data_IF_197546663732
#
_entry.id   IF_197546663732
#
_cell.length_a   1.000
_cell.length_b   1.000
_cell.length_c   1.000
_cell.angle_alpha   90.00
_cell.angle_beta   90.00
_cell.angle_gamma   90.00
#
_symmetry.space_group_name_H-M   'P 1'
#
loop_
_entity.id
_entity.type
_entity.pdbx_description
1 polymer ?
#
# COMPACT_ATOMS: atom_id res chain seq x y z
N UNK A 1 -23.44 44.04 16.06
CA UNK A 1 -22.11 43.30 16.41
C UNK A 1 -22.02 41.93 16.77
N UNK A 2 -23.27 41.22 17.36
CA UNK A 2 -23.03 40.15 17.78
C UNK A 2 -23.25 39.03 16.57
N UNK A 3 -23.77 39.30 15.63
CA UNK A 3 -23.91 38.20 14.38
C UNK A 3 -22.46 37.68 14.03
N UNK A 4 -21.49 39.06 13.81
CA UNK A 4 -20.62 38.46 13.26
C UNK A 4 -19.50 37.71 13.58
N UNK A 5 -19.28 37.78 14.74
CA UNK A 5 -19.00 36.19 15.96
C UNK A 5 -19.48 34.83 15.99
N UNK A 6 -20.62 34.82 15.65
CA UNK A 6 -21.27 33.48 15.56
C UNK A 6 -20.90 33.08 14.37
N UNK A 7 -20.60 33.53 12.83
CA UNK A 7 -20.70 32.79 12.13
C UNK A 7 -19.03 32.80 12.19
N UNK A 8 -18.10 33.43 12.74
CA UNK A 8 -16.97 33.10 13.07
C UNK A 8 -16.53 31.57 13.72
N UNK A 9 -17.36 31.62 15.39
CA UNK A 9 -17.21 30.50 15.44
C UNK A 9 -17.75 28.98 14.30
N UNK A 10 -18.84 29.44 14.23
CA UNK A 10 -19.02 27.78 13.34
C UNK A 10 -18.30 27.60 12.07
N UNK A 11 -17.42 28.85 11.75
CA UNK A 11 -16.36 28.10 10.46
C UNK A 11 -14.85 27.50 10.96
N UNK A 12 -14.57 27.65 12.55
CA UNK A 12 -13.60 27.48 13.54
C UNK A 12 -14.26 25.57 13.92
N UNK A 13 -15.18 25.48 14.57
CA UNK A 13 -16.02 24.27 14.51
C UNK A 13 -15.75 23.71 13.10
N UNK A 14 -16.62 23.96 11.85
CA UNK A 14 -16.00 23.18 10.71
C UNK A 14 -14.91 22.67 10.26
N UNK A 15 -13.77 23.20 10.70
CA UNK A 15 -12.26 23.06 10.68
C UNK A 15 -12.09 22.04 11.91
N UNK A 16 -12.72 22.21 13.04
CA UNK A 16 -12.32 20.89 14.06
C UNK A 16 -12.65 19.81 13.44
N UNK A 17 -14.10 19.37 12.32
CA UNK A 17 -14.68 18.65 12.64
C UNK A 17 -13.81 17.64 11.39
N UNK A 18 -12.55 18.05 10.28
CA UNK A 18 -12.05 17.71 9.86
C UNK A 18 -10.94 16.84 10.29
N UNK A 19 -11.64 16.18 11.16
CA UNK A 19 -10.09 15.04 11.61
C UNK A 19 -9.44 14.42 10.85
N UNK A 20 -7.96 14.58 11.23
CA UNK A 20 -7.49 13.35 10.08
C UNK A 20 -7.88 12.65 9.84
N UNK A 21 -8.50 12.50 8.67
CA UNK A 21 -8.49 10.85 8.04
C UNK A 21 -7.17 10.33 8.51
N UNK A 22 -7.07 9.40 9.35
CA UNK A 22 -6.10 8.50 9.68
C UNK A 22 -6.72 7.00 8.59
N UNK A 23 -6.17 7.44 7.40
CA UNK A 23 -6.29 6.86 6.12
C UNK A 23 -6.27 5.37 6.72
N UNK A 24 -7.11 4.57 6.83
CA UNK A 24 -7.14 3.38 6.97
C UNK A 24 -6.07 2.63 6.58
N UNK A 25 -5.54 1.64 7.50
CA UNK A 25 -4.14 0.94 6.93
C UNK A 25 -4.65 0.07 5.39
N UNK A 26 -4.11 -0.07 4.69
CA UNK A 26 -4.31 -1.14 3.30
C UNK A 26 -3.35 -2.55 3.68
N UNK A 27 -4.72 -3.63 3.86
CA UNK A 27 -3.38 -4.65 3.55
C UNK A 27 -3.14 -5.28 2.78
N UNK A 28 -2.44 -5.79 2.10
CA UNK A 28 -2.30 -6.68 0.91
C UNK A 28 -2.23 -7.94 1.36
N UNK A 29 -2.72 -8.87 1.08
CA UNK A 29 -3.04 -10.21 1.62
C UNK A 29 -1.99 -10.92 0.39
N UNK A 30 -0.42 -11.83 1.16
CA UNK A 30 0.01 -12.21 0.18
C UNK A 30 -0.30 -13.38 -0.47
N UNK A 31 0.15 -13.45 -1.77
CA UNK A 31 -0.52 -14.44 -2.81
C UNK A 31 0.12 -14.93 -3.68
N UNK A 32 0.33 -16.02 -4.36
CA UNK A 32 1.26 -16.07 -6.01
C UNK A 32 1.73 -15.03 -6.52
N UNK A 33 1.05 -14.13 -6.89
CA UNK A 33 1.14 -12.61 -7.73
C UNK A 33 1.87 -11.87 -7.14
N UNK A 34 2.02 -11.90 -5.85
CA UNK A 34 3.33 -10.55 -5.36
C UNK A 34 4.33 -11.22 -5.36
N UNK A 35 5.62 -10.82 -5.91
CA UNK A 35 7.03 -10.85 -5.57
C UNK A 35 8.01 -10.31 -4.99
N UNK A 36 8.62 -11.08 -4.17
CA UNK A 36 9.53 -10.28 -3.37
C UNK A 36 11.06 -10.64 -3.65
N UNK A 37 11.67 -9.27 -3.86
CA UNK A 37 13.45 -9.34 -4.30
C UNK A 37 13.89 -8.74 -3.25
N UNK A 38 14.91 -9.29 -3.20
CA UNK A 38 16.43 -8.38 -2.26
C UNK A 38 17.55 -7.25 -3.24
N UNK A 39 17.42 -5.99 -3.07
CA UNK A 39 17.89 -5.76 -3.82
C UNK A 39 19.51 -6.16 -3.82
N UNK A 40 19.68 -5.92 -4.71
CA UNK A 40 21.23 -6.81 -4.79
C UNK A 40 22.45 -5.58 -4.61
N UNK A 41 22.02 -4.09 -4.76
CA UNK A 41 22.82 -3.25 -4.89
C UNK A 41 22.78 -2.62 -3.31
N UNK A 42 21.54 -2.58 -2.50
CA UNK A 42 21.02 -1.87 -1.31
C UNK A 42 21.23 -2.84 -0.28
N UNK A 43 21.75 -3.28 1.01
CA UNK A 43 21.55 -4.19 1.95
C UNK A 43 20.00 -3.65 2.70
N UNK A 44 19.26 -4.50 2.99
CA UNK A 44 17.92 -4.03 3.82
C UNK A 44 16.84 -3.62 3.03
N UNK A 45 16.92 -3.59 1.80
CA UNK A 45 15.73 -3.15 1.08
C UNK A 45 15.30 -4.21 -0.07
N UNK A 46 14.00 -4.59 0.70
CA UNK A 46 13.01 -5.78 -0.49
C UNK A 46 12.34 -5.20 -1.13
N UNK A 47 11.87 -5.34 -2.93
CA UNK A 47 11.35 -4.91 -3.41
C UNK A 47 9.95 -5.65 -3.31
N UNK A 48 8.64 -5.35 -3.41
CA UNK A 48 7.77 -5.79 -3.78
C UNK A 48 6.87 -5.70 -4.63
N UNK A 49 6.32 -6.46 -5.67
CA UNK A 49 5.84 -6.28 -6.98
C UNK A 49 4.30 -6.79 -6.52
N UNK A 50 3.29 -5.85 -6.91
CA UNK A 50 1.91 -6.94 -7.63
C UNK A 50 1.21 -6.36 -8.52
N UNK A 51 1.35 -7.37 -9.65
CA UNK A 51 0.76 -7.23 -11.11
C UNK A 51 -0.87 -7.33 -10.53
N UNK A 52 -1.34 -6.35 -11.68
CA UNK A 52 -3.01 -6.61 -12.28
C UNK A 52 -2.78 -6.30 -13.53
N UNK A 53 -4.36 -6.82 -13.30
CA UNK A 53 -4.03 -6.98 -15.47
C UNK A 53 -4.83 -5.35 -16.08
N UNK A 54 -4.05 -4.71 -16.68
CA UNK A 54 -4.24 -3.77 -17.05
C UNK A 54 -5.40 -3.44 -17.48
N UNK A 55 -6.04 -2.51 -17.58
CA UNK A 55 -7.52 -1.85 -18.54
C UNK A 55 -7.04 -1.42 -19.84
N UNK A 56 -6.10 -0.86 -20.16
CA UNK A 56 -5.27 -0.31 -21.24
C UNK A 56 -4.67 -1.86 -21.95
N UNK A 57 -5.72 -1.86 -23.03
CA UNK A 57 -5.15 -3.18 -24.29
C UNK A 57 -3.48 -3.55 -25.04
N UNK A 58 -3.17 -2.02 -24.66
CA UNK A 58 -1.78 -1.96 -24.98
C UNK A 58 -0.57 -2.08 -24.03
N UNK A 59 -1.03 -2.76 -22.85
CA UNK A 59 -0.05 -3.06 -21.40
C UNK A 59 -1.02 -4.59 -21.41
N UNK A 60 0.38 -5.47 -20.38
CA UNK A 60 -0.25 -6.97 -19.93
C UNK A 60 -1.03 -6.40 -18.51
N UNK A 61 -0.17 -5.47 -17.95
CA UNK A 61 -0.23 -5.56 -16.30
C UNK A 61 0.44 -4.05 -16.10
N UNK A 62 -0.52 -3.98 -15.32
CA UNK A 62 -0.24 -2.67 -14.29
C UNK A 62 0.68 -3.28 -12.71
N UNK A 63 2.07 -3.00 -13.19
CA UNK A 63 2.90 -3.38 -12.15
C UNK A 63 3.03 -2.19 -10.71
N UNK A 64 2.11 -2.64 -9.74
CA UNK A 64 2.55 -1.90 -8.24
C UNK A 64 3.76 -2.14 -7.64
N UNK A 65 4.84 -1.05 -7.19
CA UNK A 65 6.26 -1.57 -6.44
C UNK A 65 5.95 -1.08 -5.48
N UNK A 66 6.54 -1.65 -4.54
CA UNK A 66 6.38 -1.25 -2.87
C UNK A 66 8.35 -1.63 -2.21
N UNK A 67 8.60 -1.22 -1.79
CA UNK A 67 9.87 -1.60 -0.54
C UNK A 67 9.72 -2.14 0.64
N UNK A 68 9.95 -2.66 1.47
CA UNK A 68 9.67 -3.38 2.73
C UNK A 68 10.42 -1.84 3.80
N UNK A 69 9.73 -1.63 4.76
CA UNK A 69 10.71 -0.55 5.32
C UNK A 69 11.29 -1.43 6.94
N UNK A 70 12.49 -1.67 6.68
CA UNK A 70 13.38 -2.01 7.81
C UNK A 70 13.55 -0.92 9.04
N UNK A 71 13.12 -1.18 10.19
CA UNK A 71 13.92 -0.13 11.52
C UNK A 71 14.99 -1.03 11.85
N UNK A 72 16.85 -0.56 11.38
CA UNK A 72 17.61 -0.87 11.81
C UNK A 72 18.81 -0.53 10.81
N UNK A 73 20.10 -0.58 11.06
CA UNK A 73 21.24 -0.04 10.51
C UNK A 73 21.42 -1.08 9.86
N UNK A 74 21.46 -2.62 10.32
CA UNK A 74 21.99 -4.00 10.54
C UNK A 74 21.42 -4.59 9.04
N UNK A 75 22.38 -5.58 8.49
CA UNK A 75 21.35 -6.43 7.50
C UNK A 75 20.71 -7.87 8.67
N UNK A 76 19.02 -7.26 8.39
CA UNK A 76 18.18 -8.17 8.47
C UNK A 76 17.53 -8.89 7.44
N UNK A 77 17.55 -10.26 7.78
CA UNK A 77 16.91 -10.96 6.67
C UNK A 77 15.67 -10.86 6.77
N UNK A 78 14.38 -11.03 5.94
CA UNK A 78 13.20 -10.56 5.46
C UNK A 78 12.36 -11.42 7.23
N UNK A 79 12.83 -12.43 7.45
CA UNK A 79 11.91 -12.72 8.78
C UNK A 79 12.19 -12.27 10.00
N UNK A 80 13.30 -11.08 10.39
CA UNK A 80 13.11 -10.40 11.20
C UNK A 80 12.53 -9.19 11.25
N UNK A 81 12.40 -8.65 9.98
CA UNK A 81 11.49 -7.34 9.79
C UNK A 81 10.03 -7.61 9.86
N UNK A 82 9.72 -8.89 10.08
CA UNK A 82 8.25 -9.63 10.26
C UNK A 82 8.07 -8.77 11.44
N UNK A 83 6.37 -8.63 11.42
CA UNK A 83 5.79 -8.34 12.85
C UNK A 83 4.74 -9.40 12.98
N UNK A 84 4.33 -9.67 14.68
CA UNK A 84 3.28 -10.10 14.79
C UNK A 84 1.72 -9.11 14.07
N UNK A 85 1.11 -9.99 13.67
CA UNK A 85 -0.24 -9.34 13.86
C UNK A 85 -1.66 -9.36 14.42
N UNK A 86 -2.34 -8.67 15.18
CA UNK A 86 -3.27 -8.67 15.33
C UNK A 86 -4.80 -9.54 14.57
N UNK A 87 -5.15 -10.24 15.13
CA UNK A 87 -7.17 -10.45 13.96
C UNK A 87 -7.41 -8.96 14.16
N UNK A 88 -7.79 -8.23 15.15
CA UNK A 88 -8.60 -7.19 15.12
C UNK A 88 -8.04 -5.77 13.53
N UNK A 89 -6.63 -5.67 13.97
CA UNK A 89 -5.74 -5.30 12.77
C UNK A 89 -6.02 -5.92 11.49
N UNK A 90 -6.23 -6.96 11.33
CA UNK A 90 -6.35 -7.39 10.20
C UNK A 90 -8.29 -7.69 9.14
N UNK A 91 -8.75 -7.65 10.07
CA UNK A 91 -10.80 -7.03 10.02
C UNK A 91 -10.94 -5.82 9.92
N UNK A 92 -9.90 -4.87 9.99
CA UNK A 92 -10.24 -3.57 9.70
C UNK A 92 -9.92 -3.01 8.02
N UNK A 93 -9.16 -3.39 7.48
CA UNK A 93 -8.58 -3.57 6.37
C UNK A 93 -9.40 -3.64 5.33
N UNK A 94 -8.77 -3.22 4.03
CA UNK A 94 -9.02 -2.74 2.86
C UNK A 94 -8.27 -4.34 1.91
N UNK A 95 -8.82 -5.49 1.92
CA UNK A 95 -8.11 -6.92 0.73
C UNK A 95 -7.34 -6.33 -0.59
N UNK A 96 -6.16 -6.80 -0.82
CA UNK A 96 -5.65 -6.74 -2.00
C UNK A 96 -6.40 -7.17 -3.35
N UNK A 97 -8.26 -8.15 -3.07
CA UNK A 97 -8.47 -8.69 -3.91
C UNK A 97 -9.91 -7.09 -3.89
N UNK A 98 -9.89 -6.11 -3.25
CA UNK A 98 -10.95 -5.21 -3.72
C UNK A 98 -9.91 -4.55 -4.19
N UNK A 99 -8.89 -4.26 -4.00
CA UNK A 99 -7.43 -3.18 -4.73
C UNK A 99 -7.68 -3.70 -6.09
N UNK A 100 -7.77 -5.06 -6.60
CA UNK A 100 -7.70 -5.78 -8.51
C UNK A 100 -9.02 -5.21 -8.84
N UNK A 101 -9.93 -4.43 -7.95
CA UNK A 101 -11.25 -4.04 -9.02
C UNK A 101 -11.40 -2.48 -8.38
N UNK A 102 -10.31 -2.02 -8.40
CA UNK A 102 -10.25 -0.53 -8.44
C UNK A 102 -9.99 0.12 -9.75
N UNK A 103 -10.20 1.11 -10.27
CA UNK A 103 -9.29 1.71 -11.46
C UNK A 103 -7.85 2.11 -10.99
N UNK A 104 -7.35 1.78 -12.17
CA UNK A 104 -5.72 1.93 -11.95
C UNK A 104 -5.06 3.34 -11.79
N UNK A 105 -5.38 4.55 -11.84
CA UNK A 105 -5.40 5.64 -11.51
C UNK A 105 -5.58 5.93 -10.13
N UNK A 106 -7.37 5.26 -9.64
CA UNK A 106 -7.69 5.41 -8.06
C UNK A 106 -7.31 4.62 -7.36
N UNK A 107 -6.26 3.25 -7.83
CA UNK A 107 -5.36 2.54 -7.00
C UNK A 107 -3.85 3.27 -7.07
N UNK A 108 -3.52 4.01 -8.19
CA UNK A 108 -2.14 4.75 -7.59
C UNK A 108 -2.51 6.04 -6.94
N UNK A 109 -3.62 6.56 -6.72
CA UNK A 109 -3.96 8.03 -5.82
C UNK A 109 -3.88 7.21 -4.76
N UNK A 110 -4.89 6.09 -4.38
CA UNK A 110 -5.03 5.48 -3.16
C UNK A 110 -3.49 5.07 -2.08
N UNK A 111 -2.56 4.23 -3.11
CA UNK A 111 -1.58 3.75 -2.84
C UNK A 111 -0.24 4.97 -2.30
N UNK A 112 -0.30 6.15 -3.21
CA UNK A 112 0.63 7.06 -3.71
C UNK A 112 0.35 8.42 -1.81
N UNK A 113 -1.08 8.45 -1.69
CA UNK A 113 -1.29 8.88 -0.09
C UNK A 113 -1.61 7.84 1.20
N UNK A 114 -1.67 6.71 0.84
CA UNK A 114 -1.19 5.93 2.19
C UNK A 114 -0.11 5.70 2.89
N UNK A 115 0.18 6.55 3.98
CA UNK A 115 1.34 6.09 4.59
C UNK A 115 1.23 4.64 5.49
N UNK A 116 0.29 3.88 5.27
CA UNK A 116 0.17 2.73 6.20
C UNK A 116 -0.35 1.99 5.33
N UNK A 117 0.99 1.16 4.68
CA UNK A 117 0.71 0.08 3.66
C UNK A 117 1.03 -1.27 4.80
N UNK A 118 0.43 -2.04 4.33
CA UNK A 118 1.03 -3.53 4.84
C UNK A 118 1.14 -4.86 3.88
N UNK A 119 2.30 -5.58 4.36
CA UNK A 119 1.89 -7.02 2.96
C UNK A 119 2.03 -8.01 4.46
N UNK A 120 0.45 -8.92 4.21
CA UNK A 120 -0.02 -9.61 5.31
C UNK A 120 0.22 -11.30 4.63
N UNK A 121 1.45 -12.31 5.49
CA UNK A 121 1.51 -13.71 5.20
C UNK A 121 0.78 -14.58 6.24
N UNK A 122 0.10 -15.56 6.37
CA UNK A 122 -0.32 -16.47 7.06
C UNK A 122 0.53 -17.75 7.07
N UNK A 123 1.43 -17.81 8.22
CA UNK A 123 2.43 -19.17 8.87
C UNK A 123 2.33 -19.61 9.82
N UNK A 124 2.28 -21.12 9.92
CA UNK A 124 1.93 -21.80 11.23
C UNK A 124 0.82 -21.01 11.83
N UNK A 125 -0.04 -21.69 11.28
CA UNK A 125 -1.46 -20.71 12.09
C UNK A 125 -1.24 -19.05 12.63
N UNK A 126 -0.25 -18.08 12.33
CA UNK A 126 0.18 -17.14 12.93
C UNK A 126 -0.25 -15.91 11.72
N UNK A 127 -0.45 -14.67 11.89
CA UNK A 127 -0.56 -13.58 10.85
C UNK A 127 0.95 -12.21 11.28
N UNK A 128 1.73 -12.15 10.24
CA UNK A 128 2.81 -11.67 9.84
C UNK A 128 2.30 -10.68 8.50
N UNK A 129 3.30 -9.17 9.60
CA UNK A 129 2.81 -7.95 8.27
C UNK A 129 4.66 -7.78 8.60
N UNK A 130 4.37 -7.17 7.21
CA UNK A 130 5.82 -6.10 6.67
C UNK A 130 4.78 -4.66 6.23
N UNK A 131 5.58 -3.53 6.96
CA UNK A 131 5.63 -2.50 6.52
C UNK A 131 6.14 -2.34 4.85
N UNK A 132 5.17 -1.91 4.00
CA UNK A 132 5.49 -1.12 2.64
C UNK A 132 5.26 0.01 2.47
N UNK A 133 6.26 0.83 1.84
CA UNK A 133 6.09 2.04 1.18
C UNK A 133 6.36 2.08 -0.27
N UNK A 134 5.17 2.46 -0.89
CA UNK A 134 4.85 2.66 -2.09
C UNK A 134 5.43 3.71 -2.71
N UNK A 135 6.60 2.64 -4.22
CA UNK A 135 7.43 3.70 -4.38
C UNK A 135 7.46 3.77 -6.18
N UNK A 136 5.84 3.20 -6.61
CA UNK A 136 5.26 3.98 -7.83
C UNK A 136 4.15 2.83 -8.78
N UNK A 137 4.31 2.70 -9.77
CA UNK A 137 3.32 2.12 -10.45
C UNK A 137 4.14 2.47 -11.93
N UNK A 138 4.08 1.06 -12.72
CA UNK A 138 4.92 0.84 -14.07
C UNK A 138 3.88 0.31 -14.75
N UNK A 139 3.70 0.95 -16.59
CA UNK A 139 3.07 -0.43 -16.84
C UNK A 139 3.49 -1.45 -18.19
N UNK A 140 3.54 -2.51 -17.89
CA UNK A 140 4.25 -3.55 -18.61
C UNK A 140 3.59 -3.99 -19.88
N UNK A 141 4.51 -3.15 -21.52
CA UNK A 141 4.12 -3.25 -22.60
C UNK A 141 3.96 -4.55 -22.70
N UNK A 142 3.03 -5.01 -24.12
CA UNK A 142 3.22 -6.07 -24.75
C UNK A 142 4.14 -5.95 -25.90
N UNK A 143 5.22 -6.56 -25.99
CA UNK A 143 6.37 -6.88 -26.85
C UNK A 143 5.28 -7.20 -27.94
N UNK A 144 4.62 -6.85 -28.96
CA UNK A 144 4.87 -7.46 -30.34
C UNK A 144 5.49 -7.20 -30.93
N UNK A 145 6.30 -8.16 -31.40
CA UNK A 145 7.38 -8.27 -32.22
C UNK A 145 6.26 -7.93 -33.72
N UNK A 146 6.33 -6.65 -34.37
CA UNK A 146 6.57 -6.17 -35.60
C UNK A 146 6.97 -7.38 -36.31
N UNK A 147 7.31 -8.85 -37.11
CA UNK A 147 7.92 -8.91 -38.54
C UNK A 147 8.03 -8.26 -40.02
#
# INVERSE_FOLDING_TARGET
MKSKALILVLIFFKSYIAFPQDKKAILINYDKSIYINKDALISNVYHVYASIKSSDPRFLSDQYQFQIIGTGLDELPLEKIKEKADLNTVKKSLSFTDLKKMKACELHELLSLCKNIYLIKKENDEYFFWRLHYTGTTKNAVITNTN
#
